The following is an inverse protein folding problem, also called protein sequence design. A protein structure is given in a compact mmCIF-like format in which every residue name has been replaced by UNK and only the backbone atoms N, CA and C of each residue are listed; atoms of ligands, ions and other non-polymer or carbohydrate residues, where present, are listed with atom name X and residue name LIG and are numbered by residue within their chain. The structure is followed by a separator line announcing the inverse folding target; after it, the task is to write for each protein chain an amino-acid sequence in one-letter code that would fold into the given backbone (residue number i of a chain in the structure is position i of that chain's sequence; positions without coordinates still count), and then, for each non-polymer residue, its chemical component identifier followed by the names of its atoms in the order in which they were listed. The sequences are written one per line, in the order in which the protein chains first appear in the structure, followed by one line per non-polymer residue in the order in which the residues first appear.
data_IF_394329461759
#
_entry.id   IF_394329461759
#
_cell.length_a   1.000
_cell.length_b   1.000
_cell.length_c   1.000
_cell.angle_alpha   90.00
_cell.angle_beta   90.00
_cell.angle_gamma   90.00
#
_symmetry.space_group_name_H-M   'P 1'
#
loop_
_entity.id
_entity.type
_entity.pdbx_description
1 polymer ?
#
# COMPACT_ATOMS: atom_id res chain seq x y z
N UNK A 1 -10.78 18.84 13.07
CA UNK A 1 -9.14 17.59 13.28
C UNK A 1 -10.26 16.65 13.04
N UNK A 2 -11.51 15.83 13.61
CA UNK A 2 -11.58 14.94 13.53
C UNK A 2 -13.27 14.51 11.80
N UNK A 3 -12.86 16.03 11.22
CA UNK A 3 -13.93 16.02 10.18
C UNK A 3 -12.87 15.99 9.25
N UNK A 4 -11.85 16.96 9.06
CA UNK A 4 -10.82 16.38 7.95
C UNK A 4 -9.90 15.32 8.09
N UNK A 5 -10.14 14.42 9.09
CA UNK A 5 -9.30 13.06 8.82
C UNK A 5 -10.36 11.88 7.99
N UNK A 6 -11.95 12.45 8.96
CA UNK A 6 -13.09 11.91 8.19
C UNK A 6 -13.21 12.17 6.71
N UNK A 7 -13.03 13.20 6.22
CA UNK A 7 -13.31 13.14 5.04
C UNK A 7 -12.08 12.84 4.04
N UNK A 8 -10.84 12.55 4.71
CA UNK A 8 -9.78 11.75 3.91
C UNK A 8 -9.49 10.76 3.89
N UNK A 9 -10.87 9.74 4.72
CA UNK A 9 -10.45 8.53 4.75
C UNK A 9 -11.86 7.78 4.14
N UNK A 10 -13.24 9.03 4.01
CA UNK A 10 -14.13 8.52 3.01
C UNK A 10 -13.68 8.94 1.53
N UNK A 11 -12.68 9.80 1.22
CA UNK A 11 -13.01 9.47 -0.33
C UNK A 11 -11.78 8.15 -0.53
N UNK A 12 -11.53 7.79 -2.16
CA UNK A 12 -10.95 6.88 -2.09
C UNK A 12 -9.71 7.59 -2.95
N UNK A 13 -8.52 7.53 -2.43
CA UNK A 13 -7.28 7.88 -3.45
C UNK A 13 -7.34 7.40 -5.12
N UNK A 14 -6.78 8.11 -5.51
CA UNK A 14 -6.82 8.39 -7.11
C UNK A 14 -6.05 6.91 -7.68
N UNK A 15 -4.91 6.52 -6.63
CA UNK A 15 -4.59 4.90 -7.03
C UNK A 15 -5.18 4.34 -6.56
N UNK A 16 -6.41 3.97 -6.03
CA UNK A 16 -6.85 3.30 -5.86
C UNK A 16 -8.62 2.64 -6.87
N UNK A 17 -8.40 3.96 -7.67
CA UNK A 17 -9.98 4.24 -8.52
C UNK A 17 -10.08 3.64 -9.35
N UNK A 18 -8.96 2.72 -9.96
CA UNK A 18 -8.99 1.87 -10.87
C UNK A 18 -9.63 0.53 -10.58
N UNK A 19 -10.04 -0.15 -9.49
CA UNK A 19 -10.13 -0.95 -8.77
C UNK A 19 -11.71 -0.84 -8.21
N UNK A 20 -12.78 -2.05 -7.52
CA UNK A 20 -13.60 -1.85 -6.65
C UNK A 20 -13.10 -1.92 -5.06
N UNK A 21 -13.13 -0.69 -4.53
CA UNK A 21 -13.12 -1.22 -3.09
C UNK A 21 -14.05 -1.06 -2.29
N UNK A 22 -13.69 -1.30 -1.35
CA UNK A 22 -14.83 -1.84 0.02
C UNK A 22 -14.20 -1.66 1.02
N UNK A 23 -14.50 -1.31 2.01
CA UNK A 23 -14.19 -1.09 3.51
C UNK A 23 -13.93 -2.66 3.87
N UNK A 24 -13.09 -3.21 5.10
CA UNK A 24 -12.81 -4.30 5.39
C UNK A 24 -12.45 -4.45 6.83
N UNK A 25 -13.24 -5.16 8.12
CA UNK A 25 -12.59 -5.64 8.86
C UNK A 25 -12.06 -6.41 8.92
N UNK A 26 -10.85 -6.31 8.72
CA UNK A 26 -10.41 -7.96 8.73
C UNK A 26 -9.38 -7.85 9.47
N UNK A 27 -8.95 -9.08 10.26
CA UNK A 27 -8.06 -8.76 11.50
C UNK A 27 -6.55 -8.59 10.98
N UNK A 28 -5.95 -7.65 11.43
CA UNK A 28 -4.16 -7.74 10.90
C UNK A 28 -3.47 -8.01 11.71
N UNK A 29 -2.27 -8.87 10.88
CA UNK A 29 -1.50 -9.38 11.33
C UNK A 29 -0.66 -8.82 12.75
N UNK A 30 -0.45 -7.42 12.87
CA UNK A 30 -0.02 -6.77 13.49
C UNK A 30 -0.70 -5.48 14.00
N UNK A 31 -0.55 -5.22 15.52
CA UNK A 31 -1.49 -4.43 16.18
C UNK A 31 -1.49 -2.62 16.00
N UNK A 32 0.46 -2.25 15.66
CA UNK A 32 0.71 -0.87 15.20
C UNK A 32 -0.19 -0.33 14.37
N UNK A 33 -0.56 -1.10 13.15
CA UNK A 33 -1.39 -0.39 12.02
C UNK A 33 -2.64 0.07 12.00
N UNK A 34 -3.29 -0.34 13.23
CA UNK A 34 -5.01 -0.35 13.70
C UNK A 34 -5.13 1.06 14.74
N UNK A 35 -6.36 2.17 14.59
CA UNK A 35 -6.92 2.89 15.31
C UNK A 35 -8.00 3.75 14.32
N UNK A 36 -8.30 4.70 14.62
CA UNK A 36 -9.42 5.39 14.00
C UNK A 36 -9.12 6.53 12.94
N UNK A 37 -7.48 6.56 12.90
CA UNK A 37 -7.27 6.94 11.57
C UNK A 37 -6.35 6.25 10.56
N UNK A 38 -6.91 5.12 10.62
CA UNK A 38 -6.33 4.10 9.63
C UNK A 38 -7.69 3.42 9.51
N UNK A 39 -7.60 3.06 7.48
CA UNK A 39 -8.93 2.42 7.22
C UNK A 39 -8.22 1.25 6.53
N UNK A 40 -8.67 0.28 6.58
CA UNK A 40 -8.82 -1.09 5.63
C UNK A 40 -9.75 -1.22 4.53
N UNK A 41 -8.45 -1.72 3.18
CA UNK A 41 -9.89 -1.36 2.01
C UNK A 41 -9.22 -2.70 1.29
N UNK A 42 -10.34 -3.44 0.96
CA UNK A 42 -10.40 -4.53 0.34
C UNK A 42 -10.43 -4.16 -1.39
N UNK A 43 -9.73 -4.61 -2.20
CA UNK A 43 -8.99 -4.51 -3.83
C UNK A 43 -10.01 -5.19 -4.52
N UNK A 44 -10.86 -5.30 -5.49
CA UNK A 44 -11.07 -6.12 -6.48
C UNK A 44 -11.16 -5.33 -7.45
N UNK A 45 -11.11 -6.30 -8.90
CA UNK A 45 -11.43 -5.82 -10.02
C UNK A 45 -12.73 -5.43 -10.37
N UNK A 46 -13.21 -4.04 -11.35
CA UNK A 46 -14.34 -4.12 -11.92
C UNK A 46 -14.71 -5.36 -12.53
N UNK A 47 -13.95 -5.73 -13.33
CA UNK A 47 -14.71 -7.26 -14.18
C UNK A 47 -15.80 -8.09 -12.99
N UNK A 48 -15.23 -8.16 -11.36
CA UNK A 48 -16.12 -9.04 -10.69
C UNK A 48 -14.71 -9.77 -9.93
N UNK A 49 -13.28 -10.15 -10.52
CA UNK A 49 -12.48 -10.89 -10.00
C UNK A 49 -12.14 -10.51 -8.76
N UNK A 50 -12.21 -10.94 -7.76
CA UNK A 50 -11.93 -10.53 -6.40
C UNK A 50 -10.24 -11.00 -6.32
N UNK A 51 -9.54 -11.73 -6.61
CA UNK A 51 -8.23 -12.13 -6.59
C UNK A 51 -7.62 -11.54 -7.59
N UNK A 52 -6.32 -10.98 -6.69
CA UNK A 52 -5.53 -9.80 -7.87
C UNK A 52 -3.86 -10.60 -7.63
N UNK A 53 -3.09 -10.48 -8.86
CA UNK A 53 -1.74 -10.25 -8.81
C UNK A 53 -1.24 -9.50 -8.30
N UNK A 54 -0.03 -9.35 -7.73
CA UNK A 54 0.67 -8.09 -6.75
C UNK A 54 1.88 -8.51 -7.37
N UNK A 55 2.73 -7.50 -7.94
CA UNK A 55 4.24 -7.26 -8.38
C UNK A 55 4.80 -6.26 -7.62
N UNK A 56 6.07 -6.54 -7.11
CA UNK A 56 6.78 -5.60 -6.41
C UNK A 56 8.21 -6.21 -6.15
N UNK A 57 8.83 -4.80 -5.74
CA UNK A 57 10.69 -5.09 -5.77
C UNK A 57 10.83 -6.17 -4.96
N UNK A 58 12.02 -7.42 -4.80
CA UNK A 58 12.40 -8.09 -4.37
C UNK A 58 13.94 -8.40 -3.99
N UNK A 59 14.18 -7.88 -3.00
CA UNK A 59 15.75 -8.50 -2.82
C UNK A 59 16.28 -9.35 -1.97
N UNK A 60 16.74 -9.96 -2.30
CA UNK A 60 17.33 -11.24 -1.40
C UNK A 60 18.21 -11.15 -0.75
N UNK A 61 18.46 -10.85 0.72
CA UNK A 61 19.81 -10.08 2.00
C UNK A 61 20.05 -11.47 2.61
N UNK A 62 21.45 -11.49 2.39
CA UNK A 62 22.11 -12.24 3.26
C UNK A 62 22.15 -11.95 4.18
N UNK A 63 21.91 -12.49 5.92
CA UNK A 63 22.01 -12.17 7.16
C UNK A 63 22.53 -12.85 7.50
N UNK A 64 24.02 -12.76 8.87
CA UNK A 64 24.70 -13.66 9.74
C UNK A 64 26.17 -13.85 9.49
N UNK A 65 26.71 -13.86 10.27
CA UNK A 65 28.26 -14.07 10.12
C UNK A 65 28.67 -15.14 9.88
N UNK A 66 27.74 -16.04 10.56
CA UNK A 66 27.90 -17.65 10.92
C UNK A 66 27.15 -18.74 10.33
N UNK A 67 25.59 -18.39 10.25
CA UNK A 67 24.49 -18.96 9.49
C UNK A 67 24.20 -17.59 9.05
N UNK A 68 24.48 -17.76 7.06
CA UNK A 68 23.48 -17.52 6.18
C UNK A 68 22.51 -17.42 6.39
N UNK A 69 21.57 -16.81 6.88
CA UNK A 69 20.07 -17.10 6.54
C UNK A 69 20.06 -15.96 5.27
N UNK A 70 19.21 -16.15 4.05
CA UNK A 70 18.16 -15.31 2.90
C UNK A 70 17.14 -14.91 3.53
N UNK A 71 17.00 -13.64 3.54
CA UNK A 71 15.44 -13.03 3.66
C UNK A 71 15.55 -12.21 2.69
N UNK A 72 14.03 -12.66 1.67
CA UNK A 72 13.35 -12.32 0.91
C UNK A 72 12.85 -10.75 1.67
N UNK A 73 13.33 -9.53 1.27
CA UNK A 73 12.64 -7.99 1.57
C UNK A 73 11.83 -7.43 0.32
N UNK A 74 10.82 -6.97 0.16
CA UNK A 74 9.94 -6.51 -0.13
C UNK A 74 10.14 -4.75 -0.79
N UNK A 75 9.68 -4.51 -1.58
CA UNK A 75 10.05 -2.94 -1.67
C UNK A 75 9.26 -2.48 -3.06
N UNK A 76 8.71 -0.89 -2.34
CA UNK A 76 8.06 -0.19 -3.57
C UNK A 76 8.82 0.06 -4.60
N UNK A 77 7.73 0.03 -5.93
CA UNK A 77 6.33 -0.11 -6.00
C UNK A 77 5.50 -0.86 -6.00
N UNK A 78 4.39 -0.57 -5.58
CA UNK A 78 3.57 -2.05 -5.55
C UNK A 78 2.34 -2.18 -6.69
N UNK A 79 2.43 -2.80 -7.81
CA UNK A 79 1.74 -2.74 -8.97
C UNK A 79 0.80 -4.04 -8.57
N UNK A 80 -0.61 -3.54 -9.10
CA UNK A 80 -1.61 -4.67 -8.77
C UNK A 80 -2.53 -4.88 -10.28
N UNK A 81 -2.43 -6.28 -10.51
CA UNK A 81 -3.15 -6.60 -12.32
C UNK A 81 -4.05 -7.68 -11.39
N UNK A 82 -5.25 -7.26 -12.47
CA UNK A 82 -6.34 -8.23 -12.63
C UNK A 82 -6.11 -9.81 -13.71
N UNK A 83 -5.76 -10.75 -13.19
CA UNK A 83 -5.49 -12.11 -14.10
C UNK A 83 -6.81 -12.05 -15.23
N UNK A 84 -8.19 -11.76 -14.96
CA UNK A 84 -9.58 -12.31 -15.68
C UNK A 84 -9.56 -11.21 -17.12
N UNK A 85 -8.93 -9.91 -16.85
CA UNK A 85 -9.10 -8.62 -17.42
C UNK A 85 -8.05 -7.99 -18.18
N UNK A 86 -6.57 -8.34 -17.20
CA UNK A 86 -6.20 -7.64 -17.75
C UNK A 86 -5.22 -6.16 -17.35
N UNK A 87 -6.52 -5.52 -16.60
CA UNK A 87 -5.99 -4.37 -16.13
C UNK A 87 -5.00 -3.94 -14.79
N UNK A 88 -4.22 -3.20 -15.21
CA UNK A 88 -3.33 -3.07 -14.25
C UNK A 88 -2.86 -1.65 -13.59
N UNK A 89 -2.56 -1.38 -12.59
CA UNK A 89 -2.41 0.02 -12.32
C UNK A 89 -1.47 -0.30 -10.81
N UNK A 90 -0.37 0.75 -10.68
CA UNK A 90 0.25 0.56 -9.22
C UNK A 90 -0.54 1.62 -8.50
N UNK A 91 -0.23 0.80 -7.47
CA UNK A 91 -1.49 0.87 -5.83
C UNK A 91 -0.47 2.10 -4.92
N UNK A 92 0.46 1.61 -5.21
CA UNK A 92 1.46 2.48 -3.86
C UNK A 92 2.77 2.46 -4.65
N UNK A 93 3.52 3.88 -4.58
CA UNK A 93 4.98 4.36 -4.96
C UNK A 93 5.29 5.50 -3.73
N UNK A 94 6.17 4.97 -2.82
CA UNK A 94 6.64 6.41 -2.14
C UNK A 94 6.78 7.63 -2.22
N UNK A 95 7.47 7.23 -3.73
CA UNK A 95 7.93 8.43 -4.74
C UNK A 95 6.26 9.57 -5.35
N UNK A 96 5.41 8.78 -5.22
CA UNK A 96 4.35 9.49 -5.59
C UNK A 96 3.35 9.65 -4.65
N UNK A 97 3.60 8.83 -4.31
CA UNK A 97 2.15 8.59 -2.64
C UNK A 97 1.98 9.18 -1.23
N UNK A 98 3.55 8.99 -0.77
CA UNK A 98 4.14 9.33 0.57
C UNK A 98 4.21 10.57 0.50
N UNK A 99 3.98 11.43 1.73
CA UNK A 99 4.36 12.42 2.04
C UNK A 99 5.37 13.01 1.72
N UNK A 100 6.30 13.02 1.49
CA UNK A 100 7.75 13.37 1.56
C UNK A 100 8.00 13.25 -0.26
N UNK A 101 7.45 12.35 -0.89
CA UNK A 101 7.47 12.05 -1.94
C UNK A 101 7.35 13.15 -3.12
N UNK A 102 6.66 14.28 -2.15
CA UNK A 102 6.66 15.70 -2.50
C UNK A 102 7.71 16.64 -2.31
N UNK A 103 8.47 16.37 -1.10
CA UNK A 103 8.93 17.32 -0.36
C UNK A 103 10.33 17.27 0.03
N UNK A 104 10.91 15.84 -0.08
CA UNK A 104 12.61 15.98 0.33
C UNK A 104 12.96 14.92 -0.50
N UNK A 105 14.06 15.28 -0.80
CA UNK A 105 15.03 14.39 -1.71
C UNK A 105 15.36 12.80 -2.42
N UNK A 106 15.29 12.92 -3.17
CA UNK A 106 15.44 11.32 -3.99
C UNK A 106 16.37 10.31 -3.66
N UNK A 107 16.11 9.37 -2.61
CA UNK A 107 17.01 8.43 -2.24
C UNK A 107 16.35 7.45 -1.70
N UNK A 108 15.17 6.88 -2.54
CA UNK A 108 15.08 5.11 -2.90
C UNK A 108 15.40 5.34 -4.57
N UNK A 109 16.36 5.02 -4.16
CA UNK A 109 17.04 4.24 -6.06
C UNK A 109 16.63 3.17 -6.09
N UNK A 110 15.57 3.38 -7.07
CA UNK A 110 14.72 2.37 -8.01
C UNK A 110 16.16 2.23 -9.15
N UNK A 111 16.97 0.85 -8.63
CA UNK A 111 18.11 0.67 -9.38
C UNK A 111 17.17 -0.41 -10.22
N UNK A 112 16.28 -0.37 -11.25
CA UNK A 112 16.34 -1.04 -12.55
C UNK A 112 15.86 -2.98 -11.89
N UNK A 113 14.94 -2.47 -11.20
CA UNK A 113 14.21 -3.93 -10.67
C UNK A 113 12.84 -4.20 -11.37
N UNK A 114 13.20 -5.50 -11.78
CA UNK A 114 12.41 -6.05 -12.18
C UNK A 114 10.94 -6.67 -11.20
N UNK A 115 9.87 -6.16 -11.14
CA UNK A 115 8.74 -6.59 -10.29
C UNK A 115 8.31 -7.55 -10.61
N UNK A 116 8.44 -8.74 -9.38
CA UNK A 116 7.76 -9.99 -9.39
C UNK A 116 7.27 -10.37 -8.62
N UNK A 117 6.23 -11.31 -9.26
CA UNK A 117 5.01 -11.52 -8.50
C UNK A 117 4.96 -12.09 -7.30
N UNK A 118 4.17 -11.39 -6.10
CA UNK A 118 4.36 -12.24 -4.78
C UNK A 118 2.68 -11.68 -3.84
N UNK A 119 1.95 -12.90 -4.23
CA UNK A 119 2.74 -13.99 -4.03
C UNK A 119 2.54 -14.64 -5.39
N UNK A 120 3.05 -16.20 -5.60
CA UNK A 120 3.69 -16.56 -6.63
C UNK A 120 2.03 -16.77 -8.12
N UNK A 121 0.82 -16.70 -6.82
CA UNK A 121 -0.51 -17.26 -7.15
C UNK A 121 -1.07 -15.40 -6.90
N UNK A 122 -2.17 -15.31 -7.82
CA UNK A 122 -3.45 -14.24 -7.14
C UNK A 122 -3.94 -14.25 -6.09
N UNK A 123 -4.57 -13.46 -5.74
CA UNK A 123 -4.63 -13.00 -3.98
C UNK A 123 -5.63 -12.07 -3.66
N UNK A 124 -6.43 -12.14 -2.42
CA UNK A 124 -6.90 -11.31 -2.11
C UNK A 124 -6.48 -10.16 -1.70
N UNK A 125 -6.55 -8.61 -2.27
CA UNK A 125 -5.60 -7.85 -1.90
C UNK A 125 -6.15 -6.83 -0.52
N UNK A 126 -5.30 -6.18 -0.18
CA UNK A 126 -5.89 -5.21 0.83
C UNK A 126 -4.68 -4.10 1.38
N UNK A 127 -5.51 -2.84 1.28
CA UNK A 127 -5.05 -1.74 0.95
C UNK A 127 -5.40 -1.43 2.88
N UNK A 128 -4.02 -0.99 3.91
CA UNK A 128 -4.47 -0.45 4.86
C UNK A 128 -3.37 0.99 4.96
N UNK A 129 -4.44 2.10 5.06
CA UNK A 129 -3.40 3.37 4.92
C UNK A 129 -3.44 4.59 6.00
N UNK A 130 -3.24 5.40 6.59
CA UNK A 130 -3.39 6.00 7.65
C UNK A 130 -2.78 7.99 7.15
N UNK A 131 -3.94 8.87 8.24
CA UNK A 131 -3.30 10.20 7.58
C UNK A 131 -2.97 10.70 9.31
N UNK A 132 -1.87 10.33 9.52
CA UNK A 132 -1.49 10.75 11.38
C UNK A 132 -0.91 12.10 10.76
N UNK A 133 -0.88 13.06 12.20
CA UNK A 133 -0.40 14.39 11.85
C UNK A 133 -1.49 15.00 11.09
N UNK A 134 -2.88 15.42 11.66
CA UNK A 134 -3.84 16.05 11.03
C UNK A 134 -3.07 17.32 10.17
N UNK A 135 -2.55 18.54 11.41
CA UNK A 135 -1.73 19.64 11.03
C UNK A 135 -0.94 19.77 9.49
N UNK A 136 -0.52 18.47 9.03
CA UNK A 136 0.11 18.12 7.59
C UNK A 136 -0.72 18.46 6.65
N UNK A 137 -2.41 17.79 6.31
CA UNK A 137 -2.95 17.82 6.14
C UNK A 137 -3.88 19.44 5.76
N UNK A 138 -3.90 19.88 7.19
CA UNK A 138 -4.49 21.06 6.99
C UNK A 138 -3.76 21.96 6.47
N UNK A 139 -2.38 21.96 6.25
CA UNK A 139 -0.97 23.11 5.22
C UNK A 139 -1.64 22.40 3.93
N UNK A 140 -1.68 21.30 3.17
CA UNK A 140 -1.97 20.83 2.17
C UNK A 140 -3.21 21.92 1.34
N UNK A 141 -4.19 21.63 2.32
CA UNK A 141 -5.57 22.48 2.23
C UNK A 141 -5.09 23.43 1.64
N UNK A 142 -5.06 24.19 2.82
CA UNK A 142 -4.72 25.87 2.60
C UNK A 142 -3.60 26.03 1.60
N UNK A 143 -2.63 25.28 1.36
CA UNK A 143 -2.04 25.87 0.23
C UNK A 143 -2.86 25.17 -0.89
N UNK A 144 -4.07 24.95 -1.40
CA UNK A 144 -4.61 24.32 -2.38
C UNK A 144 -4.35 23.34 -3.17
N UNK A 145 -3.65 22.31 -2.84
CA UNK A 145 -3.24 20.35 -3.50
C UNK A 145 -4.94 19.96 -3.23
N UNK A 146 -5.26 19.64 -4.48
CA UNK A 146 -6.92 19.16 -5.07
C UNK A 146 -6.66 18.04 -4.39
N UNK A 147 -5.81 17.04 -4.21
CA UNK A 147 -6.41 15.21 -3.49
C UNK A 147 -5.22 14.99 -2.44
N UNK A 148 -5.70 16.03 -1.22
CA UNK A 148 -5.08 15.71 -0.19
C UNK A 148 -4.87 14.17 0.43
N UNK A 149 -5.81 13.36 -0.01
CA UNK A 149 -6.52 12.04 0.19
C UNK A 149 -5.15 11.15 -0.65
N UNK A 150 -4.49 11.51 -1.67
CA UNK A 150 -3.47 10.71 -2.14
C UNK A 150 -1.62 10.76 -1.68
N UNK A 151 -1.57 11.67 -0.38
CA UNK A 151 -0.52 11.92 0.50
C UNK A 151 -0.82 10.74 1.92
N UNK A 152 -0.52 9.46 1.52
CA UNK A 152 -0.22 8.75 3.08
C UNK A 152 0.62 9.21 3.97
N UNK A 153 0.73 8.79 5.44
CA UNK A 153 1.60 8.83 6.11
C UNK A 153 2.01 7.37 6.35
N UNK A 154 1.04 6.34 6.51
CA UNK A 154 1.34 5.16 6.38
C UNK A 154 0.59 4.50 5.12
N UNK A 155 1.53 3.61 4.45
CA UNK A 155 0.59 2.80 3.82
C UNK A 155 1.10 1.01 3.71
N UNK A 156 0.38 -0.03 4.28
CA UNK A 156 0.61 -1.34 4.02
C UNK A 156 -0.12 -1.81 3.24
N UNK A 157 0.46 -2.89 2.63
CA UNK A 157 -0.14 -3.77 1.15
C UNK A 157 -0.22 -5.31 2.18
N UNK A 158 -1.60 -5.79 2.27
CA UNK A 158 -1.74 -7.19 2.93
C UNK A 158 -2.15 -7.97 1.98
N UNK A 159 -2.44 -9.51 2.10
CA UNK A 159 -3.18 -10.52 1.32
C UNK A 159 -3.37 -11.72 2.04
N UNK A 160 -4.88 -12.05 1.71
CA UNK A 160 -4.89 -13.31 2.26
C UNK A 160 -3.91 -14.12 1.38
N UNK A 161 -2.84 -15.07 2.00
CA UNK A 161 -2.20 -15.92 1.67
C UNK A 161 -2.63 -17.10 1.32
N UNK A 162 -2.39 -17.44 -0.31
CA UNK A 162 -2.90 -18.29 -0.99
C UNK A 162 -2.67 -19.56 -0.21
N UNK A 163 -1.58 -20.27 0.29
CA UNK A 163 -1.78 -21.49 0.58
C UNK A 163 -2.32 -21.96 2.53
N UNK A 164 -2.12 -20.81 3.14
CA UNK A 164 -2.43 -20.79 4.79
C UNK A 164 -3.85 -20.03 5.06
N UNK A 165 -4.80 -19.51 3.75
CA UNK A 165 -5.89 -18.63 4.17
C UNK A 165 -5.69 -17.57 4.63
N UNK A 166 -4.38 -17.55 6.12
CA UNK A 166 -3.95 -16.41 6.74
C UNK A 166 -4.12 -14.86 5.82
N UNK A 167 -3.90 -14.08 6.55
CA UNK A 167 -3.73 -12.32 6.35
C UNK A 167 -2.26 -12.15 6.65
N UNK A 168 -1.32 -11.49 5.57
CA UNK A 168 -0.12 -11.29 5.72
C UNK A 168 0.34 -10.10 5.47
N UNK A 169 0.88 -9.41 6.03
CA UNK A 169 1.92 -8.14 5.82
C UNK A 169 2.53 -8.76 4.52
N UNK A 170 2.52 -7.89 3.71
CA UNK A 170 3.67 -7.80 1.86
C UNK A 170 4.46 -6.65 2.64
N UNK A 171 4.37 -5.36 2.76
CA UNK A 171 5.17 -4.77 2.87
C UNK A 171 4.25 -3.58 3.31
N UNK A 172 4.66 -2.83 4.17
CA UNK A 172 4.30 -1.14 5.10
C UNK A 172 5.63 -0.39 4.82
N UNK A 173 5.04 1.20 4.81
CA UNK A 173 5.94 2.03 4.30
C UNK A 173 5.36 3.07 5.69
N UNK A 174 6.14 3.82 6.34
CA UNK A 174 5.56 5.17 6.81
C UNK A 174 6.47 6.17 5.43
N UNK A 175 5.76 7.17 5.52
CA UNK A 175 5.67 7.99 4.58
C UNK A 175 6.30 9.33 4.84
N UNK A 176 5.81 9.84 6.27
CA UNK A 176 6.85 10.41 6.97
C UNK A 176 8.22 10.65 7.47
#
# INVERSE_FOLDING_TARGET
MEQIIKSLLEKTPDCLTGFKVSVSDIKLPRSWNTGLLFTTKQLSCKCGNQELELNTNQQVRVSGFFKKREKTELFPPVKVSCPNCGYAATIFDPQIHGWNGQIEDHSCESENSNLSPHPESPAKVFANYSYQGVENYEGLIADGVANPEDYFDTFTVLIVEPKTGNVVEVLSSECA
#
